data_IF_615147764767
#
_entry.id   IF_615147764767
#
_cell.length_a   1.000
_cell.length_b   1.000
_cell.length_c   1.000
_cell.angle_alpha   90.00
_cell.angle_beta   90.00
_cell.angle_gamma   90.00
#
_symmetry.space_group_name_H-M   'P 1'
#
loop_
_entity.id
_entity.type
_entity.pdbx_description
1 polymer ?
#
# COMPACT_ATOMS: atom_id res chain seq x y z
N UNK A 1 2.23 -13.12 -11.24
CA UNK A 1 1.90 -12.26 -9.54
C UNK A 1 1.27 -10.89 -9.88
N UNK A 2 0.45 -10.39 -8.60
CA UNK A 2 -0.11 -9.44 -8.55
C UNK A 2 0.83 -8.31 -7.88
N UNK A 3 0.92 -7.32 -7.73
CA UNK A 3 1.91 -5.86 -7.41
C UNK A 3 0.86 -4.78 -7.12
N UNK A 4 0.99 -4.39 -5.76
CA UNK A 4 0.60 -3.44 -5.27
C UNK A 4 1.46 -2.00 -4.50
N UNK A 5 0.85 -0.77 -4.62
CA UNK A 5 1.61 -0.31 -3.45
C UNK A 5 1.60 -0.33 -2.11
N UNK A 6 2.82 -0.30 -1.39
CA UNK A 6 2.47 -0.76 -0.19
C UNK A 6 1.69 0.38 1.10
N UNK A 7 1.27 1.57 0.16
CA UNK A 7 0.44 2.62 0.59
C UNK A 7 -0.95 2.78 0.25
N UNK A 8 -1.77 3.51 0.80
CA UNK A 8 -2.76 4.06 0.15
C UNK A 8 -2.78 5.59 0.46
N UNK A 9 -3.88 5.88 -0.89
CA UNK A 9 -3.93 7.42 -0.13
C UNK A 9 -4.69 7.90 0.73
N UNK A 10 -4.94 9.21 0.96
CA UNK A 10 -5.23 9.39 2.40
C UNK A 10 -6.85 9.45 2.75
N UNK A 11 -7.67 8.85 1.46
CA UNK A 11 -9.06 8.79 1.12
C UNK A 11 -9.11 6.72 1.71
N UNK A 12 -7.79 6.35 1.52
CA UNK A 12 -7.86 5.12 1.70
C UNK A 12 -8.09 4.16 0.23
N UNK A 13 -7.74 4.98 -1.20
CA UNK A 13 -7.87 4.02 -2.36
C UNK A 13 -6.58 4.19 -2.51
N UNK A 14 -6.37 2.73 -3.87
CA UNK A 14 -5.00 2.44 -4.22
C UNK A 14 -4.85 4.15 -4.98
N UNK A 15 -3.35 3.95 -5.25
CA UNK A 15 -2.59 5.25 -5.64
C UNK A 15 -2.81 5.18 -7.22
N UNK A 16 -2.75 6.38 -8.49
CA UNK A 16 -3.84 6.30 -9.30
C UNK A 16 -2.22 5.92 -10.37
N UNK A 17 -0.69 6.52 -9.77
CA UNK A 17 0.25 6.69 -10.42
C UNK A 17 1.52 6.39 -9.39
N UNK A 18 2.70 6.33 -10.52
CA UNK A 18 3.71 6.36 -9.41
C UNK A 18 4.57 7.46 -9.09
N UNK A 19 4.36 8.86 -10.13
CA UNK A 19 4.17 10.29 -9.48
C UNK A 19 3.75 10.30 -8.33
N UNK A 20 2.20 9.95 -8.20
CA UNK A 20 1.70 10.62 -6.79
C UNK A 20 2.45 9.81 -5.28
N UNK A 21 3.03 8.26 -5.65
CA UNK A 21 3.64 7.95 -4.64
C UNK A 21 4.85 8.24 -4.44
N UNK A 22 5.93 8.69 -5.78
CA UNK A 22 6.88 9.63 -5.71
C UNK A 22 6.96 10.79 -4.86
N UNK A 23 5.85 11.82 -5.19
CA UNK A 23 5.71 13.05 -4.06
C UNK A 23 5.81 12.76 -2.68
N UNK A 24 4.83 11.42 -2.25
CA UNK A 24 4.47 11.13 -0.84
C UNK A 24 6.09 10.64 -0.20
N UNK A 25 6.36 9.75 -1.29
CA UNK A 25 8.43 9.64 -0.21
C UNK A 25 9.01 10.95 -0.65
N UNK A 26 9.35 12.08 -1.35
CA UNK A 26 10.16 13.08 -1.28
C UNK A 26 9.81 13.88 -0.06
N UNK A 27 8.77 14.08 0.68
CA UNK A 27 8.15 14.48 1.50
C UNK A 27 8.97 13.69 3.11
N UNK A 28 9.13 12.48 3.25
CA UNK A 28 10.04 11.68 4.04
C UNK A 28 11.07 12.60 4.70
N UNK A 29 11.41 12.24 5.67
CA UNK A 29 12.53 12.85 6.46
C UNK A 29 13.42 11.80 6.63
N UNK A 30 13.09 10.49 6.81
CA UNK A 30 13.97 9.80 6.86
C UNK A 30 14.66 8.86 5.83
N UNK A 31 14.85 9.63 4.54
CA UNK A 31 15.41 9.12 3.29
C UNK A 31 15.03 7.87 3.03
N UNK A 32 15.89 7.66 1.70
CA UNK A 32 15.75 6.05 1.16
C UNK A 32 16.91 5.55 1.11
N UNK A 33 16.84 4.59 1.70
CA UNK A 33 17.97 3.26 1.44
C UNK A 33 18.52 2.88 0.45
N UNK A 34 19.38 3.18 0.21
CA UNK A 34 19.99 3.11 -1.50
C UNK A 34 21.24 1.44 -1.38
N UNK A 35 20.63 0.50 -2.01
CA UNK A 35 21.53 -0.44 -2.06
C UNK A 35 22.70 -0.98 -1.26
N UNK A 36 22.37 -2.18 -0.79
CA UNK A 36 23.87 -2.67 0.01
C UNK A 36 24.11 -3.79 -1.04
N UNK A 37 25.74 -3.83 -0.98
CA UNK A 37 26.72 -4.93 -1.37
C UNK A 37 26.72 -6.20 -0.83
N UNK A 38 26.44 -6.76 0.09
CA UNK A 38 26.68 -7.54 0.82
C UNK A 38 26.22 -8.97 0.09
N UNK A 39 26.55 -9.29 -0.76
CA UNK A 39 26.29 -10.42 -1.59
C UNK A 39 24.51 -10.56 -1.62
N UNK A 40 23.54 -9.49 -1.54
CA UNK A 40 22.10 -9.59 -1.71
C UNK A 40 22.20 -7.74 -2.33
N UNK A 41 21.01 -8.25 -3.58
CA UNK A 41 20.13 -6.89 -3.80
C UNK A 41 19.43 -6.45 -3.04
N UNK A 42 19.35 -5.11 -2.43
CA UNK A 42 18.40 -4.57 -1.71
C UNK A 42 18.10 -3.14 -1.73
N UNK A 43 16.92 -2.72 -1.77
CA UNK A 43 16.57 -1.30 -1.62
C UNK A 43 15.20 -1.23 -0.44
N UNK A 44 15.36 -0.16 0.05
CA UNK A 44 14.58 0.20 1.36
C UNK A 44 14.15 1.68 1.44
N UNK A 45 12.83 1.92 1.95
CA UNK A 45 12.77 3.37 1.90
C UNK A 45 11.70 3.23 3.23
N UNK A 46 11.55 4.55 4.36
CA UNK A 46 10.71 4.87 5.74
C UNK A 46 9.79 5.53 4.59
N UNK A 47 8.64 4.93 5.79
CA UNK A 47 7.87 5.86 5.54
C UNK A 47 6.93 6.00 7.05
N UNK A 48 6.52 7.74 7.54
CA UNK A 48 6.15 8.07 8.53
C UNK A 48 4.94 8.76 8.87
N UNK A 49 4.27 9.01 9.84
CA UNK A 49 2.91 9.47 10.17
C UNK A 49 2.98 11.02 9.74
N UNK A 50 3.80 11.39 9.55
CA UNK A 50 4.17 13.23 8.59
C UNK A 50 3.29 12.84 7.27
N UNK A 51 4.25 11.90 6.48
CA UNK A 51 3.42 12.00 4.92
C UNK A 51 2.25 10.68 4.72
N UNK A 52 1.48 9.59 5.68
CA UNK A 52 0.84 8.70 5.78
C UNK A 52 0.08 9.23 7.57
N UNK A 53 -0.48 9.70 7.90
CA UNK A 53 -1.00 9.71 9.28
C UNK A 53 -2.30 8.69 9.19
N UNK A 54 -2.56 8.47 8.20
CA UNK A 54 -3.83 7.04 8.61
C UNK A 54 -3.26 6.01 8.66
N UNK A 55 -2.29 5.85 8.39
CA UNK A 55 -1.66 3.94 8.37
C UNK A 55 -0.98 4.08 9.68
N UNK A 56 -1.03 5.37 10.93
CA UNK A 56 -0.83 5.07 12.30
C UNK A 56 -1.57 5.08 13.10
N UNK A 57 -1.48 3.96 14.19
CA UNK A 57 -2.68 3.62 15.59
C UNK A 57 -2.33 4.94 16.42
N UNK A 58 -2.26 6.27 16.05
CA UNK A 58 -1.61 7.10 17.15
C UNK A 58 -2.97 7.66 17.58
N UNK A 59 -3.22 8.07 19.01
CA UNK A 59 -4.28 8.43 20.05
C UNK A 59 -4.15 9.32 20.21
N UNK A 60 -2.68 10.61 20.00
CA UNK A 60 -3.21 11.70 20.16
C UNK A 60 -3.47 12.43 18.95
N UNK A 61 -3.69 11.47 17.32
CA UNK A 61 -3.78 12.32 16.20
C UNK A 61 -5.00 12.74 16.09
N UNK A 62 -5.14 14.31 15.95
CA UNK A 62 -6.28 14.90 15.51
C UNK A 62 -6.77 14.55 13.97
N UNK A 63 -6.79 12.98 14.12
CA UNK A 63 -7.12 12.88 12.21
C UNK A 63 -8.41 11.95 12.37
N UNK A 64 -9.56 12.53 11.80
CA UNK A 64 -11.21 11.61 12.10
C UNK A 64 -11.02 11.12 10.95
N UNK A 65 -10.37 10.53 10.25
CA UNK A 65 -10.66 9.55 9.20
C UNK A 65 -10.43 7.77 10.12
N UNK A 66 -10.85 6.67 8.88
CA UNK A 66 -10.56 5.63 9.23
C UNK A 66 -9.38 5.41 9.05
N UNK A 67 -8.61 4.60 10.07
CA UNK A 67 -6.91 4.16 10.07
C UNK A 67 -7.16 3.52 8.64
N UNK A 68 -5.94 3.81 7.88
CA UNK A 68 -5.82 2.91 6.65
C UNK A 68 -4.45 1.72 6.84
N UNK A 69 -4.64 0.91 6.90
CA UNK A 69 -3.59 -0.03 7.16
C UNK A 69 -2.91 0.08 5.83
N UNK A 70 -1.08 -0.36 6.05
CA UNK A 70 -0.21 -0.46 5.26
C UNK A 70 -0.81 -1.92 4.83
N UNK A 71 -0.10 -2.22 3.18
CA UNK A 71 -0.42 -3.48 2.33
C UNK A 71 0.76 -3.92 1.96
N UNK A 72 0.47 -5.22 1.54
CA UNK A 72 1.44 -6.14 1.09
C UNK A 72 1.74 -5.72 -0.28
N UNK A 73 3.00 -5.37 -0.64
CA UNK A 73 3.58 -5.19 -2.11
C UNK A 73 3.21 -6.36 -3.22
N UNK A 74 3.28 -7.43 -3.06
CA UNK A 74 3.74 -8.22 -3.99
C UNK A 74 2.32 -10.08 -3.60
N UNK A 75 2.10 -10.80 -4.37
CA UNK A 75 1.59 -11.75 -3.93
C UNK A 75 2.92 -12.50 -3.78
N UNK A 76 2.94 -13.61 -2.64
CA UNK A 76 3.24 -14.26 -1.89
C UNK A 76 3.67 -15.27 -0.53
N UNK A 77 4.81 -15.86 0.14
CA UNK A 77 4.51 -16.92 1.10
C UNK A 77 4.91 -15.83 2.15
N UNK A 78 4.61 -15.71 3.56
CA UNK A 78 5.39 -15.37 4.70
C UNK A 78 6.32 -16.21 4.96
N UNK A 79 7.49 -16.42 5.43
CA UNK A 79 8.31 -17.45 5.72
C UNK A 79 9.15 -16.79 6.87
N UNK A 80 9.27 -15.39 7.64
CA UNK A 80 9.57 -15.25 8.25
C UNK A 80 8.73 -13.87 8.95
N UNK A 81 8.78 -14.21 10.53
CA UNK A 81 8.06 -12.97 11.06
C UNK A 81 8.43 -12.64 12.71
N UNK A 82 8.22 -11.73 12.83
CA UNK A 82 8.09 -11.47 14.73
C UNK A 82 7.27 -10.32 14.65
N UNK A 83 6.42 -10.72 15.80
CA UNK A 83 5.12 -10.22 16.08
C UNK A 83 5.23 -9.71 17.73
N UNK A 84 5.69 -8.77 17.96
CA UNK A 84 5.92 -8.14 19.77
C UNK A 84 4.07 -7.87 20.20
N UNK A 85 4.13 -8.46 21.49
CA UNK A 85 2.62 -8.11 22.29
C UNK A 85 2.30 -6.96 22.31
N UNK A 86 3.69 -6.37 23.00
CA UNK A 86 3.80 -4.80 23.31
C UNK A 86 4.76 -4.06 22.76
N UNK A 87 5.18 -3.03 23.00
CA UNK A 87 6.08 -2.56 22.52
C UNK A 87 7.36 -2.78 23.59
N UNK A 88 8.27 -2.49 22.97
CA UNK A 88 10.06 -2.97 23.86
C UNK A 88 10.34 -1.75 23.98
N UNK A 89 11.36 -1.65 25.08
CA UNK A 89 11.73 -0.69 25.52
C UNK A 89 13.17 -0.93 25.59
N UNK A 90 14.07 0.33 25.64
CA UNK A 90 15.52 0.21 25.76
C UNK A 90 15.61 2.18 26.93
N UNK A 91 16.08 1.38 27.80
CA UNK A 91 16.59 2.26 28.76
C UNK A 91 17.30 3.69 28.38
N UNK A 92 17.16 4.70 28.39
CA UNK A 92 18.25 5.93 28.14
C UNK A 92 17.98 7.09 29.69
N UNK A 93 18.82 7.33 30.12
CA UNK A 93 19.12 8.72 30.70
C UNK A 93 17.39 8.78 32.12
N UNK A 94 17.52 7.28 32.46
CA UNK A 94 16.78 7.11 33.67
C UNK A 94 15.12 6.88 32.98
N UNK A 95 14.93 6.77 31.76
CA UNK A 95 13.52 6.92 30.91
C UNK A 95 13.34 5.70 30.01
N UNK A 96 12.17 5.07 29.86
CA UNK A 96 12.68 3.92 28.96
C UNK A 96 11.83 4.38 27.28
N UNK A 97 12.44 4.19 26.22
CA UNK A 97 12.02 4.65 25.13
C UNK A 97 11.48 3.30 24.56
N UNK A 98 10.24 3.67 24.34
CA UNK A 98 9.60 2.65 23.31
C UNK A 98 10.04 2.02 21.57
N UNK A 99 10.01 1.11 21.40
CA UNK A 99 10.29 0.88 19.75
C UNK A 99 9.28 -0.58 19.62
N UNK A 100 9.00 -1.02 18.18
CA UNK A 100 8.77 -2.49 17.92
C UNK A 100 9.62 -2.66 17.34
N UNK A 101 10.39 -3.90 17.45
CA UNK A 101 10.58 -4.54 16.48
C UNK A 101 9.55 -5.45 15.28
N UNK A 102 8.45 -5.50 15.52
CA UNK A 102 7.68 -6.74 14.60
C UNK A 102 7.86 -6.17 13.32
N UNK A 103 8.13 -7.42 12.39
CA UNK A 103 8.39 -7.72 11.27
C UNK A 103 7.41 -8.96 10.39
N UNK A 104 7.53 -9.04 8.82
CA UNK A 104 7.02 -9.70 8.89
C UNK A 104 7.88 -9.84 7.32
N UNK A 105 8.80 -11.02 6.84
CA UNK A 105 9.30 -11.35 5.71
C UNK A 105 8.66 -11.91 4.24
N UNK A 106 7.97 -11.64 3.15
CA UNK A 106 7.56 -12.25 1.96
C UNK A 106 8.23 -13.05 1.01
N UNK A 107 8.30 -14.27 0.91
CA UNK A 107 8.94 -14.37 -0.12
C UNK A 107 8.02 -14.40 -1.28
N UNK A 108 8.58 -14.29 -2.74
CA UNK A 108 7.87 -13.86 -3.81
C UNK A 108 8.62 -14.61 -4.85
N UNK A 109 7.74 -14.26 -5.65
CA UNK A 109 8.51 -15.13 -7.23
C UNK A 109 7.84 -14.48 -8.41
N UNK A 110 8.56 -13.29 -9.12
CA UNK A 110 7.71 -12.74 -10.18
C UNK A 110 8.36 -13.50 -11.55
N UNK A 111 7.51 -14.10 -12.40
CA UNK A 111 7.43 -15.22 -13.60
C UNK A 111 6.49 -14.27 -14.71
N UNK A 112 7.63 -13.79 -15.50
CA UNK A 112 6.51 -12.76 -16.50
C UNK A 112 5.80 -13.37 -17.62
N UNK A 113 6.90 -14.49 -17.30
CA UNK A 113 5.95 -15.94 -18.60
C UNK A 113 6.29 -17.09 -18.16
N UNK A 114 5.59 -17.80 -17.67
CA UNK A 114 5.31 -19.59 -17.09
C UNK A 114 6.98 -20.27 -17.65
N UNK A 115 6.81 -20.40 -19.16
CA UNK A 115 7.64 -20.82 -19.81
C UNK A 115 9.15 -20.71 -20.02
N UNK A 116 9.41 -19.11 -19.12
CA UNK A 116 10.80 -18.55 -19.66
C UNK A 116 11.65 -18.10 -18.15
N UNK A 117 12.19 -19.47 -17.58
CA UNK A 117 12.27 -19.50 -16.57
C UNK A 117 13.98 -18.88 -16.14
N UNK A 118 15.04 -18.42 -17.71
CA UNK A 118 15.66 -17.48 -17.62
C UNK A 118 15.47 -16.06 -16.91
N UNK A 119 13.81 -15.93 -17.01
CA UNK A 119 13.38 -14.36 -16.75
C UNK A 119 12.79 -14.52 -15.61
N UNK A 120 13.23 -15.06 -15.02
CA UNK A 120 12.51 -15.56 -13.50
C UNK A 120 13.29 -14.97 -12.32
N UNK A 121 12.60 -14.23 -11.36
CA UNK A 121 13.45 -13.69 -9.99
C UNK A 121 12.67 -14.11 -8.85
N UNK A 122 13.71 -14.59 -7.97
CA UNK A 122 13.06 -14.63 -6.76
C UNK A 122 13.51 -13.59 -5.51
N UNK A 123 12.18 -12.49 -4.80
CA UNK A 123 13.01 -11.76 -4.57
C UNK A 123 12.15 -12.03 -2.77
N UNK A 124 12.44 -10.89 -1.97
CA UNK A 124 11.36 -10.88 -0.82
C UNK A 124 11.18 -9.58 -0.70
N UNK A 125 9.81 -9.23 0.45
CA UNK A 125 9.70 -7.89 0.73
C UNK A 125 9.43 -7.86 2.11
N UNK A 126 10.17 -7.00 2.78
CA UNK A 126 10.31 -7.05 4.10
C UNK A 126 9.55 -5.70 4.64
N UNK A 127 8.79 -5.80 5.72
CA UNK A 127 8.18 -5.02 6.72
C UNK A 127 8.71 -4.75 7.99
N UNK A 128 9.23 -3.39 8.88
CA UNK A 128 9.74 -3.49 9.95
C UNK A 128 9.02 -2.50 10.39
N UNK A 129 9.13 -2.42 12.06
CA UNK A 129 8.45 -1.58 12.76
C UNK A 129 7.22 -1.53 12.58
N UNK A 130 6.09 -2.60 12.39
CA UNK A 130 4.94 -2.34 12.53
C UNK A 130 4.20 -2.48 14.17
N UNK A 131 2.98 -2.24 14.38
CA UNK A 131 2.51 -1.73 15.19
C UNK A 131 2.77 -3.42 16.15
N UNK A 132 2.15 -3.56 17.25
CA UNK A 132 2.43 -4.42 18.27
C UNK A 132 0.84 -5.04 18.33
N UNK A 133 0.59 -5.92 18.73
CA UNK A 133 -0.72 -6.57 18.73
C UNK A 133 -1.60 -5.53 20.10
N UNK A 134 -0.93 -5.31 21.39
CA UNK A 134 -2.08 -4.56 21.98
C UNK A 134 -2.04 -2.75 21.66
N UNK A 135 -1.55 -2.47 20.25
CA UNK A 135 -1.96 -1.19 19.98
C UNK A 135 -3.20 -1.20 18.91
N UNK A 136 -4.01 -2.36 18.75
CA UNK A 136 -5.18 -2.42 17.77
C UNK A 136 -6.10 -2.32 18.69
N UNK A 137 -6.69 -1.20 18.31
CA UNK A 137 -7.57 -1.04 19.14
C UNK A 137 -8.77 -1.88 19.07
N UNK A 138 -9.63 -2.78 20.74
CA UNK A 138 -10.33 -3.60 20.85
C UNK A 138 -11.94 -2.65 20.58
N UNK A 139 -12.76 -3.18 19.18
CA UNK A 139 -14.22 -2.63 18.96
C UNK A 139 -15.38 -3.57 19.59
N UNK A 140 -16.07 -3.36 19.93
CA UNK A 140 -17.02 -4.03 20.64
C UNK A 140 -17.81 -4.87 19.42
N UNK A 141 -17.94 -6.03 19.81
CA UNK A 141 -18.93 -7.14 19.03
C UNK A 141 -20.49 -7.32 19.42
N UNK A 142 -21.28 -7.18 19.00
CA UNK A 142 -22.32 -7.77 18.98
C UNK A 142 -22.96 -8.91 18.10
N UNK A 143 -23.90 -10.06 18.40
CA UNK A 143 -24.29 -11.16 18.19
C UNK A 143 -26.04 -10.96 18.13
N UNK A 144 -26.49 -11.75 16.85
CA UNK A 144 -28.21 -11.13 17.05
C UNK A 144 -28.06 -12.13 17.60
N UNK A 145 -29.66 -11.60 18.55
CA UNK A 145 -30.05 -12.35 19.87
C UNK A 145 -30.97 -13.95 18.64
N UNK A 146 -30.98 -14.93 19.19
CA UNK A 146 -32.17 -16.52 19.18
C UNK A 146 -33.26 -15.53 19.08
N UNK A 147 -34.43 -15.76 18.09
CA UNK A 147 -35.32 -16.16 17.93
C UNK A 147 -35.54 -14.68 16.79
N UNK A 148 -34.79 -14.33 16.58
CA UNK A 148 -34.51 -12.77 15.76
C UNK A 148 -33.68 -13.07 14.54
N UNK A 149 -34.65 -12.87 13.31
CA UNK A 149 -34.38 -12.80 11.86
C UNK A 149 -34.59 -11.69 10.95
N UNK A 150 -33.58 -11.16 9.84
CA UNK A 150 -34.33 -10.39 8.87
C UNK A 150 -33.40 -9.28 9.59
N UNK A 151 -33.04 -9.00 10.47
CA UNK A 151 -31.97 -7.51 10.82
C UNK A 151 -31.44 -6.77 9.48
N UNK A 152 -31.69 -6.10 8.84
CA UNK A 152 -31.40 -5.45 7.77
C UNK A 152 -30.34 -4.56 7.83
N UNK A 153 -29.30 -4.72 7.10
CA UNK A 153 -28.07 -4.20 6.58
C UNK A 153 -28.71 -2.98 5.80
N UNK A 154 -27.86 -1.53 6.79
CA UNK A 154 -28.16 -0.21 5.98
C UNK A 154 -26.91 0.26 5.00
N UNK A 155 -27.34 1.06 4.17
CA UNK A 155 -25.60 1.07 3.39
C UNK A 155 -25.41 2.52 4.06
N UNK A 156 -23.61 2.39 4.07
CA UNK A 156 -23.00 3.24 4.20
C UNK A 156 -21.88 3.99 3.00
N UNK A 157 -22.07 5.08 3.01
CA UNK A 157 -21.36 6.05 2.33
C UNK A 157 -20.33 6.56 2.71
N UNK A 158 -19.59 6.68 2.72
CA UNK A 158 -18.32 7.73 3.34
C UNK A 158 -18.92 9.46 2.96
N UNK A 159 -19.05 9.69 3.63
CA UNK A 159 -19.37 11.10 4.08
C UNK A 159 -20.79 11.58 3.80
N UNK A 160 -21.73 10.49 3.64
CA UNK A 160 -23.11 10.78 2.80
C UNK A 160 -24.44 10.05 3.77
N UNK A 161 -24.08 8.91 4.69
CA UNK A 161 -25.09 8.23 5.36
C UNK A 161 -24.17 8.44 6.77
N UNK A 162 -24.86 9.58 8.13
CA UNK A 162 -24.75 9.25 9.29
C UNK A 162 -24.74 10.71 9.95
N UNK A 163 -24.48 10.89 11.49
CA UNK A 163 -24.23 12.78 11.32
C UNK A 163 -22.64 12.73 11.38
N UNK A 164 -22.51 14.00 10.75
CA UNK A 164 -21.15 14.33 10.61
C UNK A 164 -20.29 13.95 11.99
N UNK A 165 -19.00 13.57 11.46
CA UNK A 165 -18.16 13.42 13.17
C UNK A 165 -18.57 14.61 13.84
N UNK A 166 -18.45 14.30 15.38
CA UNK A 166 -18.58 15.89 15.90
C UNK A 166 -20.15 16.21 16.45
N UNK A 167 -21.00 15.76 14.89
CA UNK A 167 -22.12 16.30 15.24
C UNK A 167 -23.09 15.65 16.52
N UNK A 168 -23.86 16.93 17.57
CA UNK A 168 -24.32 16.11 18.54
C UNK A 168 -25.59 15.25 18.12
N UNK A 169 -26.00 14.48 19.30
CA UNK A 169 -27.17 13.19 19.49
C UNK A 169 -28.31 13.92 19.30
N UNK A 170 -28.78 15.21 19.39
CA UNK A 170 -29.76 15.67 19.59
C UNK A 170 -30.34 16.68 18.32
N UNK A 171 -30.39 16.14 17.07
CA UNK A 171 -31.36 16.54 16.03
C UNK A 171 -32.60 16.18 16.58
N UNK A 172 -33.75 17.05 15.43
CA UNK A 172 -35.14 16.91 15.67
C UNK A 172 -35.16 15.98 14.71
N UNK A 173 -36.47 15.60 15.24
CA UNK A 173 -36.99 14.39 14.03
C UNK A 173 -37.35 14.68 12.63
N UNK A 174 -36.83 13.41 12.04
CA UNK A 174 -36.68 13.56 10.18
C UNK A 174 -35.30 14.42 10.05
N UNK A 175 -34.29 14.86 11.24
CA UNK A 175 -32.91 15.45 10.67
C UNK A 175 -31.99 14.88 10.13
N UNK A 176 -31.79 13.43 10.52
CA UNK A 176 -31.17 12.73 10.41
C UNK A 176 -32.01 11.38 10.17
N UNK A 177 -32.22 10.83 9.12
CA UNK A 177 -33.06 9.54 8.94
C UNK A 177 -32.30 8.76 8.58
N UNK A 178 -33.00 7.36 9.37
CA UNK A 178 -31.64 6.26 9.59
C UNK A 178 -31.42 5.93 7.64
N UNK A 179 -30.52 5.47 6.91
CA UNK A 179 -29.70 5.31 5.89
C UNK A 179 -30.52 3.85 5.25
N UNK A 180 -30.91 4.35 3.75
CA UNK A 180 -31.62 3.30 2.98
C UNK A 180 -31.16 2.14 3.46
N UNK A 181 -31.82 0.44 3.97
CA UNK A 181 -32.10 -0.71 3.74
C UNK A 181 -31.63 -1.30 2.01
N UNK A 182 -30.69 -1.91 2.45
CA UNK A 182 -29.80 -3.02 1.28
C UNK A 182 -30.93 -4.41 1.02
N UNK A 183 -30.44 -5.33 0.08
CA UNK A 183 -31.21 -6.20 0.19
C UNK A 183 -30.42 -7.54 1.27
N UNK A 184 -29.55 -7.25 1.89
CA UNK A 184 -28.63 -7.91 3.05
C UNK A 184 -29.14 -7.85 4.27
N UNK A 185 -29.39 -9.18 5.37
CA UNK A 185 -30.16 -9.23 6.46
C UNK A 185 -28.98 -10.01 7.15
N UNK A 186 -28.97 -10.32 8.75
CA UNK A 186 -27.98 -10.99 9.57
C UNK A 186 -29.43 -11.77 9.97
N UNK A 187 -29.23 -12.87 10.09
CA UNK A 187 -29.74 -14.20 11.16
C UNK A 187 -29.86 -14.24 12.40
N UNK A 188 -30.44 -14.93 13.20
CA UNK A 188 -29.97 -15.15 14.77
C UNK A 188 -28.21 -15.80 14.95
N UNK A 189 -27.41 -15.45 15.56
CA UNK A 189 -26.26 -16.02 15.90
C UNK A 189 -25.26 -15.35 15.10
N UNK A 190 -25.67 -14.89 13.86
CA UNK A 190 -24.90 -13.52 12.96
C UNK A 190 -23.86 -12.40 14.44
N UNK A 191 -22.93 -12.51 14.23
CA UNK A 191 -21.71 -12.04 14.64
C UNK A 191 -21.79 -10.35 13.91
N UNK A 192 -21.12 -9.68 14.21
CA UNK A 192 -20.42 -7.90 13.70
C UNK A 192 -19.57 -7.42 15.02
N UNK A 193 -18.80 -6.39 14.40
CA UNK A 193 -18.21 -5.48 15.00
C UNK A 193 -18.37 -4.49 14.22
N UNK A 194 -18.60 -3.39 15.47
CA UNK A 194 -18.54 -2.08 15.71
C UNK A 194 -17.72 -0.95 15.48
N UNK A 195 -16.95 -0.42 14.53
CA UNK A 195 -16.07 0.43 14.63
C UNK A 195 -16.47 1.82 15.44
N UNK A 196 -17.77 2.39 14.72
CA UNK A 196 -18.42 3.41 16.03
C UNK A 196 -19.90 3.37 15.74
N UNK A 197 -20.36 4.31 16.76
CA UNK A 197 -22.26 4.32 16.50
C UNK A 197 -22.44 5.66 16.13
N UNK A 198 -23.52 6.00 15.75
CA UNK A 198 -24.25 6.65 14.91
C UNK A 198 -25.91 6.74 15.70
N UNK A 199 -26.36 8.16 15.75
CA UNK A 199 -27.95 7.81 16.41
C UNK A 199 -29.02 8.40 15.10
N UNK A 200 -29.95 7.34 14.59
CA UNK A 200 -30.74 8.16 13.57
C UNK A 200 -32.17 7.93 13.81
N UNK A 201 -33.15 8.78 12.82
CA UNK A 201 -34.68 8.64 13.21
C UNK A 201 -35.19 7.42 12.20
N UNK A 202 -35.54 6.02 13.11
CA UNK A 202 -36.78 5.59 12.72
C UNK A 202 -38.04 4.98 12.77
N UNK A 203 -38.71 5.46 11.92
CA UNK A 203 -40.09 5.63 11.53
C UNK A 203 -40.76 4.37 11.89
N UNK A 204 -41.62 4.10 12.97
CA UNK A 204 -42.07 3.10 13.71
C UNK A 204 -43.90 3.12 13.46
N UNK A 205 -44.62 2.54 12.98
CA UNK A 205 -46.20 2.74 12.95
C UNK A 205 -46.40 4.01 13.68
N UNK A 206 -45.64 5.30 12.39
CA UNK A 206 -46.07 6.75 12.10
C UNK A 206 -45.30 7.77 12.91
N UNK A 207 -44.39 6.81 14.04
CA UNK A 207 -43.69 7.26 15.26
C UNK A 207 -42.05 7.35 14.88
N UNK A 208 -41.74 8.62 14.74
CA UNK A 208 -40.36 8.64 14.89
C UNK A 208 -39.41 8.38 16.17
N UNK A 209 -38.32 7.51 16.06
CA UNK A 209 -38.09 7.24 17.22
C UNK A 209 -36.58 7.22 16.64
N UNK A 210 -36.04 8.22 17.68
CA UNK A 210 -33.97 7.55 17.67
C UNK A 210 -33.81 6.73 17.93
N UNK A 211 -33.17 5.66 17.31
CA UNK A 211 -32.29 4.44 17.33
C UNK A 211 -31.06 4.87 17.24
N UNK A 212 -30.00 3.60 18.06
CA UNK A 212 -28.12 3.95 18.43
C UNK A 212 -28.44 2.60 17.05
N UNK A 213 -27.56 3.12 16.13
CA UNK A 213 -26.91 2.37 14.93
C UNK A 213 -25.47 2.18 15.21
N UNK A 214 -24.87 0.88 14.75
CA UNK A 214 -23.36 0.80 14.78
C UNK A 214 -23.25 0.69 13.08
N UNK A 215 -22.20 1.58 12.97
CA UNK A 215 -21.17 1.10 11.69
C UNK A 215 -20.44 -0.43 11.64
N UNK A 216 -20.59 -1.41 11.10
CA UNK A 216 -20.36 -2.48 11.45
C UNK A 216 -19.67 -3.30 10.42
N UNK A 217 -18.51 -4.24 10.52
CA UNK A 217 -18.72 -5.29 9.60
C UNK A 217 -18.66 -6.38 9.89
N UNK A 218 -19.59 -7.14 8.86
CA UNK A 218 -19.89 -8.76 9.41
C UNK A 218 -18.83 -9.73 9.75
N UNK A 219 -18.76 -10.25 10.42
CA UNK A 219 -18.09 -11.43 10.97
C UNK A 219 -18.20 -12.77 9.94
N UNK A 220 -17.20 -13.31 10.14
CA UNK A 220 -17.19 -15.00 9.06
C UNK A 220 -16.06 -15.39 9.73
N UNK A 221 -16.25 -16.53 10.87
CA UNK A 221 -14.99 -16.99 11.39
C UNK A 221 -14.04 -16.31 11.99
N UNK A 222 -14.24 -15.43 12.93
CA UNK A 222 -14.13 -14.03 13.79
C UNK A 222 -13.25 -13.06 12.89
N UNK A 223 -13.23 -13.16 11.61
CA UNK A 223 -12.99 -12.18 11.14
C UNK A 223 -13.84 -11.29 10.24
N UNK A 224 -13.84 -9.84 10.16
CA UNK A 224 -14.44 -8.73 9.59
C UNK A 224 -14.35 -9.07 8.07
N UNK A 225 -15.44 -8.82 7.70
CA UNK A 225 -15.69 -8.55 6.25
C UNK A 225 -15.41 -7.29 5.94
N UNK A 226 -15.10 -7.44 4.68
CA UNK A 226 -14.41 -6.15 3.61
C UNK A 226 -15.83 -5.24 3.64
N UNK A 227 -16.89 -5.15 3.29
CA UNK A 227 -18.09 -4.28 3.41
C UNK A 227 -18.47 -3.83 4.43
N UNK A 228 -18.34 -2.22 5.04
CA UNK A 228 -19.26 -1.67 6.13
C UNK A 228 -20.67 -1.30 5.79
N UNK A 229 -21.82 -1.48 6.81
CA UNK A 229 -22.76 -1.51 6.81
C UNK A 229 -23.15 -0.73 8.27
N UNK A 230 -24.02 -0.03 7.87
CA UNK A 230 -25.58 0.20 9.43
C UNK A 230 -26.16 -0.73 9.95
N UNK A 231 -26.14 -0.88 11.31
CA UNK A 231 -26.74 -2.10 11.55
C UNK A 231 -27.50 -1.57 12.92
N UNK A 232 -28.64 -1.53 13.23
CA UNK A 232 -29.58 -1.20 14.34
C UNK A 232 -28.55 -1.79 15.69
N UNK A 233 -28.10 -1.49 16.62
CA UNK A 233 -27.92 -1.63 18.20
C UNK A 233 -29.04 -2.24 19.27
N UNK A 234 -30.20 -1.87 19.11
CA UNK A 234 -31.82 -2.35 19.68
C UNK A 234 -31.40 -3.39 20.64
N UNK A 235 -31.19 -3.43 21.53
CA UNK A 235 -30.77 -4.25 22.98
C UNK A 235 -31.84 -5.49 22.75
N UNK A 236 -33.35 -4.71 22.07
CA UNK A 236 -34.32 -6.31 22.31
C UNK A 236 -33.80 -7.06 20.51
N UNK A 237 -32.64 -6.72 20.01
CA UNK A 237 -32.62 -7.18 18.75
C UNK A 237 -31.04 -7.97 18.84
N UNK A 238 -30.33 -7.81 19.19
CA UNK A 238 -29.01 -7.39 19.49
C UNK A 238 -28.55 -7.41 20.66
N UNK A 239 -27.14 -8.44 21.15
CA UNK A 239 -26.45 -8.31 22.43
C UNK A 239 -25.12 -8.38 22.39
N UNK A 240 -24.32 -7.54 23.30
CA UNK A 240 -23.33 -7.18 23.09
C UNK A 240 -22.07 -8.90 23.16
N UNK A 241 -21.90 -9.48 22.47
CA UNK A 241 -20.97 -10.61 22.48
C UNK A 241 -19.11 -10.15 22.56
N UNK A 242 -18.12 -9.58 23.99
CA UNK A 242 -17.14 -9.20 23.70
C UNK A 242 -16.72 -8.12 23.12
N UNK A 243 -15.22 -8.46 22.81
CA UNK A 243 -14.42 -7.65 21.91
C UNK A 243 -13.61 -8.14 21.21
N UNK A 244 -13.68 -7.97 19.73
CA UNK A 244 -12.19 -7.91 18.94
C UNK A 244 -11.64 -6.86 18.40
N UNK A 245 -10.27 -6.91 17.96
CA UNK A 245 -8.99 -6.37 17.56
C UNK A 245 -9.29 -6.13 16.14
N UNK A 246 -10.56 -5.49 15.16
CA UNK A 246 -11.00 -6.14 13.79
C UNK A 246 -9.97 -5.19 12.80
N UNK A 247 -8.58 -4.26 13.65
CA UNK A 247 -7.87 -3.77 12.65
C UNK A 247 -6.61 -4.90 12.64
N UNK A 248 -6.59 -5.53 13.22
CA UNK A 248 -5.42 -6.89 13.01
C UNK A 248 -5.64 -7.32 11.57
N UNK A 249 -4.35 -7.64 11.07
CA UNK A 249 -4.55 -8.13 9.91
C UNK A 249 -4.49 -9.88 9.97
N UNK A 250 -4.77 -10.71 9.43
CA UNK A 250 -4.98 -11.89 9.42
C UNK A 250 -3.70 -12.86 9.53
N UNK A 251 -2.49 -12.49 8.94
CA UNK A 251 -1.42 -13.18 9.20
C UNK A 251 -1.05 -12.88 10.70
N UNK A 252 -1.38 -11.72 11.40
CA UNK A 252 -0.92 -11.09 12.89
C UNK A 252 -1.84 -12.32 13.36
N UNK A 253 -3.47 -12.38 13.05
CA UNK A 253 -4.16 -13.40 13.65
C UNK A 253 -3.81 -14.77 13.60
N UNK A 254 -3.13 -15.07 12.55
CA UNK A 254 -2.39 -16.33 12.99
C UNK A 254 -1.13 -16.49 13.58
N UNK A 255 -0.31 -15.79 13.55
CA UNK A 255 0.71 -15.28 14.27
C UNK A 255 0.19 -15.67 16.18
N UNK A 256 -0.42 -14.49 16.02
CA UNK A 256 -1.37 -14.69 17.96
C UNK A 256 -1.72 -15.68 18.61
N UNK A 257 -2.12 -16.42 17.30
CA UNK A 257 -2.53 -18.01 17.70
C UNK A 257 -1.73 -18.85 17.94
N UNK A 258 -0.48 -18.88 17.60
CA UNK A 258 0.74 -19.34 17.98
C UNK A 258 1.40 -19.27 19.12
N UNK A 259 0.66 -18.03 19.79
CA UNK A 259 1.06 -17.71 21.07
C UNK A 259 2.87 -17.18 21.33
N UNK A 260 3.93 -17.03 20.16
CA UNK A 260 4.76 -17.06 20.10
C UNK A 260 5.28 -15.49 19.64
N UNK A 261 5.42 -14.35 20.89
CA UNK A 261 5.50 -13.37 20.98
C UNK A 261 7.54 -13.13 21.04
N UNK A 262 7.75 -12.07 20.21
CA UNK A 262 8.94 -11.14 20.85
C UNK A 262 10.36 -12.18 20.02
N UNK A 263 9.71 -13.49 19.28
CA UNK A 263 10.92 -13.87 19.27
C UNK A 263 10.59 -14.29 17.43
N UNK A 264 12.05 -14.52 16.62
CA UNK A 264 11.52 -14.92 15.26
C UNK A 264 10.88 -15.94 15.08
N UNK A 265 9.93 -15.96 14.65
CA UNK A 265 9.56 -17.48 13.81
C UNK A 265 9.17 -17.43 12.65
N UNK A 266 10.31 -19.05 12.11
CA UNK A 266 9.42 -19.59 10.81
C UNK A 266 8.45 -20.11 10.19
N UNK A 267 8.08 -19.88 9.16
CA UNK A 267 6.93 -20.45 8.55
C UNK A 267 6.87 -21.93 7.65
N UNK A 268 8.06 -22.12 7.30
CA UNK A 268 8.30 -23.22 6.74
C UNK A 268 7.80 -23.06 5.28
N UNK A 269 7.40 -21.96 4.88
CA UNK A 269 6.63 -21.53 3.10
C UNK A 269 5.50 -22.20 3.22
N UNK A 270 4.60 -22.50 3.55
CA UNK A 270 3.33 -23.16 3.63
C UNK A 270 1.97 -22.40 3.22
N UNK A 271 1.31 -23.32 2.17
CA UNK A 271 0.08 -22.22 1.83
C UNK A 271 -0.60 -21.58 2.87
N UNK A 272 -0.24 -22.08 3.99
CA UNK A 272 -1.42 -21.49 5.15
C UNK A 272 -0.67 -20.23 5.11
N UNK A 273 0.40 -19.68 4.80
CA UNK A 273 0.59 -18.22 5.12
C UNK A 273 0.78 -17.36 4.14
N UNK A 274 0.08 -17.58 2.96
CA UNK A 274 0.15 -17.09 1.74
C UNK A 274 -0.73 -16.16 1.61
N UNK A 275 0.06 -15.01 1.24
CA UNK A 275 -0.84 -13.32 1.21
C UNK A 275 -1.04 -13.03 -0.25
N UNK A 276 -1.78 -12.02 -0.22
CA UNK A 276 -1.74 -11.31 -1.81
C UNK A 276 -1.49 -10.02 -1.61
N UNK A 277 -1.17 -9.60 -2.75
CA UNK A 277 -0.82 -7.91 -2.57
C UNK A 277 -1.94 -7.12 -2.85
N UNK A 278 -1.88 -6.05 -2.17
CA UNK A 278 -2.99 -4.93 -1.38
C UNK A 278 -4.16 -5.67 -0.14
N UNK A 279 -3.41 -6.51 0.28
CA UNK A 279 -4.35 -7.37 1.65
C UNK A 279 -3.56 -6.50 2.87
N UNK A 280 -4.41 -5.91 4.03
CA UNK A 280 -3.37 -5.49 4.96
C UNK A 280 -2.13 -6.38 5.55
N UNK A 281 -0.64 -5.60 6.09
CA UNK A 281 0.44 -6.19 6.89
C UNK A 281 0.20 -5.59 8.05
N UNK A 282 -0.55 -4.44 8.18
CA UNK A 282 -0.49 -3.83 9.29
C UNK A 282 -0.58 -2.30 9.50
N UNK A 283 -0.11 -1.84 10.69
CA UNK A 283 0.08 -0.29 10.83
C UNK A 283 1.44 0.19 11.36
N UNK A 284 1.67 1.05 11.34
CA UNK A 284 2.93 1.89 11.57
C UNK A 284 3.29 1.79 13.12
N UNK A 285 4.49 1.50 13.51
CA UNK A 285 4.67 1.22 14.81
C UNK A 285 5.26 2.76 15.60
N UNK A 286 5.06 2.82 17.00
CA UNK A 286 5.69 3.67 17.52
C UNK A 286 7.30 3.72 17.52
N UNK A 287 7.78 4.66 17.40
CA UNK A 287 9.36 4.69 17.63
C UNK A 287 9.76 6.25 18.47
N UNK A 288 10.19 5.78 20.17
CA UNK A 288 10.28 6.58 20.70
C UNK A 288 12.01 7.54 20.58
N UNK A 289 12.56 8.61 20.76
CA UNK A 289 13.65 8.74 20.05
C UNK A 289 14.13 9.91 21.41
N UNK A 290 15.80 9.97 21.92
CA UNK A 290 15.54 11.16 22.83
C UNK A 290 15.29 12.66 22.25
N UNK A 291 14.48 13.28 22.62
CA UNK A 291 14.03 14.59 22.37
C UNK A 291 15.18 15.96 22.57
N UNK A 292 14.56 16.84 21.69
CA UNK A 292 15.53 18.18 21.13
C UNK A 292 14.80 19.14 22.61
N UNK A 293 15.78 20.15 22.68
CA UNK A 293 16.22 21.08 23.58
C UNK A 293 15.10 20.37 25.20
N UNK A 294 13.75 20.96 25.43
CA UNK A 294 12.86 20.97 26.59
C UNK A 294 11.93 19.72 26.21
N UNK A 295 12.00 19.24 25.20
CA UNK A 295 11.17 17.68 25.37
C UNK A 295 12.36 16.75 25.67
N UNK A 296 11.21 15.69 26.46
CA UNK A 296 12.30 14.71 27.25
C UNK A 296 12.26 13.67 26.26
N UNK A 297 11.15 13.74 25.20
CA UNK A 297 11.23 12.43 24.29
C UNK A 297 10.17 13.00 22.69
N UNK A 298 10.94 12.62 21.67
CA UNK A 298 10.40 12.83 20.54
C UNK A 298 9.57 11.05 20.43
N UNK A 299 8.16 11.52 19.31
CA UNK A 299 7.64 10.48 19.28
C UNK A 299 7.42 10.14 17.68
N UNK A 300 7.58 9.61 17.35
CA UNK A 300 6.79 9.11 15.37
C UNK A 300 6.31 7.68 15.47
N UNK A 301 6.03 7.60 14.79
CA UNK A 301 5.00 5.77 13.78
C UNK A 301 5.61 6.22 12.56
N UNK A 302 6.55 5.01 12.06
CA UNK A 302 7.24 4.63 10.93
C UNK A 302 7.06 3.52 10.67
N UNK A 303 7.18 3.21 9.72
CA UNK A 303 7.77 1.92 9.02
C UNK A 303 8.75 1.70 7.92
N UNK A 304 9.46 0.61 8.07
CA UNK A 304 10.71 0.42 6.77
C UNK A 304 10.08 -0.48 6.10
N UNK A 305 10.57 -0.42 4.95
CA UNK A 305 9.83 -1.35 3.55
C UNK A 305 11.41 -1.54 2.33
N UNK A 306 11.50 -2.78 2.37
CA UNK A 306 12.29 -3.32 2.13
C UNK A 306 11.96 -4.24 1.19
N UNK A 307 12.57 -4.48 -0.48
CA UNK A 307 12.55 -5.09 -1.41
C UNK A 307 14.27 -6.10 -1.62
N UNK A 308 14.38 -7.17 -1.13
CA UNK A 308 15.70 -7.86 -1.18
C UNK A 308 15.35 -9.08 -2.55
N UNK A 309 17.09 -9.42 -2.82
CA UNK A 309 16.92 -10.52 -3.68
C UNK A 309 18.01 -11.28 -3.34
N UNK A 310 18.55 -12.58 -3.00
CA UNK A 310 19.64 -13.37 -3.54
C UNK A 310 20.06 -14.40 -4.40
N UNK A 311 18.61 -14.32 -4.99
CA UNK A 311 18.82 -14.70 -6.13
C UNK A 311 19.95 -14.67 -7.07
N UNK A 312 20.68 -15.26 -7.51
CA UNK A 312 21.67 -15.31 -8.85
C UNK A 312 21.62 -15.20 -10.45
N UNK A 313 20.57 -15.47 -10.42
CA UNK A 313 19.72 -15.14 -11.35
C UNK A 313 19.17 -13.32 -11.71
N UNK A 314 19.62 -12.53 -10.78
CA UNK A 314 19.22 -11.08 -10.69
C UNK A 314 19.42 -10.44 -12.53
N UNK A 315 21.17 -11.00 -12.68
CA UNK A 315 21.66 -10.32 -14.08
C UNK A 315 20.82 -10.38 -14.92
N UNK A 316 20.11 -11.54 -15.28
CA UNK A 316 19.61 -12.60 -15.93
C UNK A 316 18.04 -11.94 -16.17
N UNK A 317 17.08 -11.91 -15.63
CA UNK A 317 16.21 -11.36 -14.93
C UNK A 317 16.44 -9.23 -15.49
N UNK A 318 17.38 -8.92 -15.14
CA UNK A 318 17.54 -7.66 -15.52
C UNK A 318 17.61 -7.31 -17.63
N UNK A 319 18.15 -8.61 -17.81
CA UNK A 319 18.52 -8.36 -19.34
C UNK A 319 17.78 -8.66 -20.00
N UNK A 320 16.36 -9.38 -19.59
CA UNK A 320 15.38 -10.29 -19.84
C UNK A 320 16.15 -11.13 -21.35
N UNK A 321 16.96 -11.97 -20.94
CA UNK A 321 17.09 -12.96 -22.33
C UNK A 321 16.50 -14.09 -23.07
N UNK A 322 14.69 -14.17 -22.60
CA UNK A 322 13.95 -14.67 -23.20
C UNK A 322 13.20 -13.98 -24.03
N UNK A 323 13.81 -12.61 -23.88
CA UNK A 323 13.10 -11.08 -24.27
C UNK A 323 10.95 -11.45 -24.36
N UNK A 324 11.40 -11.54 -23.15
CA UNK A 324 9.31 -11.75 -22.34
C UNK A 324 9.08 -10.10 -22.71
N UNK A 325 7.69 -10.59 -23.52
CA UNK A 325 7.12 -9.66 -23.88
C UNK A 325 6.03 -9.41 -22.51
N UNK A 326 5.57 -7.74 -22.33
CA UNK A 326 4.25 -7.47 -21.28
C UNK A 326 3.40 -6.89 -22.15
N UNK A 327 2.65 -6.34 -21.53
CA UNK A 327 0.99 -5.32 -22.08
C UNK A 327 1.64 -4.29 -22.09
N UNK A 328 2.68 -3.42 -20.93
CA UNK A 328 3.01 -2.15 -20.93
C UNK A 328 3.97 -2.35 -21.98
N UNK A 329 4.18 -1.36 -22.25
CA UNK A 329 5.58 -0.63 -23.36
C UNK A 329 5.99 0.39 -23.10
N UNK A 330 7.21 1.08 -23.26
CA UNK A 330 7.79 2.52 -23.54
C UNK A 330 8.30 2.58 -24.48
N UNK A 331 8.62 3.73 -24.93
CA UNK A 331 9.38 4.62 -25.61
C UNK A 331 10.32 4.94 -25.23
N UNK A 332 11.77 4.69 -25.99
CA UNK A 332 12.87 5.28 -25.64
C UNK A 332 13.06 5.94 -27.33
N UNK A 333 13.85 7.58 -26.99
CA UNK A 333 14.50 8.44 -27.93
C UNK A 333 15.69 8.42 -27.59
N UNK A 334 16.82 8.60 -28.23
CA UNK A 334 18.30 9.60 -28.45
C UNK A 334 17.96 11.01 -27.68
N UNK A 335 19.30 11.17 -27.33
CA UNK A 335 19.55 12.74 -27.16
C UNK A 335 20.36 12.80 -28.88
N UNK A 336 19.72 13.99 -29.17
CA UNK A 336 19.94 14.56 -30.21
C UNK A 336 18.98 14.48 -31.58
N UNK A 337 18.15 13.51 -31.48
CA UNK A 337 16.83 13.30 -32.32
C UNK A 337 15.94 14.51 -32.92
N UNK A 338 15.90 14.32 -34.10
CA UNK A 338 15.19 15.48 -34.71
C UNK A 338 13.98 15.68 -34.31
N UNK A 339 13.55 16.92 -33.87
CA UNK A 339 12.30 17.13 -33.99
C UNK A 339 11.32 17.45 -34.99
N UNK A 340 9.63 16.69 -34.79
CA UNK A 340 8.62 17.54 -35.99
C UNK A 340 7.91 17.78 -35.59
N UNK A 341 7.26 18.78 -35.71
CA UNK A 341 5.93 19.48 -35.35
C UNK A 341 4.43 18.85 -36.40
N UNK A 342 3.56 18.61 -35.34
CA UNK A 342 2.44 18.54 -35.64
C UNK A 342 1.20 19.44 -36.02
N UNK A 343 0.64 19.64 -37.31
CA UNK A 343 -0.44 19.93 -37.51
C UNK A 343 -1.47 19.26 -38.17
N UNK A 344 -2.75 19.79 -37.79
CA UNK A 344 -3.71 18.76 -38.31
C UNK A 344 -4.25 19.32 -39.70
N UNK A 345 -4.45 18.89 -40.45
CA UNK A 345 -4.64 19.28 -41.83
C UNK A 345 -5.76 18.55 -42.75
N UNK A 346 -6.79 19.01 -43.04
CA UNK A 346 -8.09 18.51 -43.69
C UNK A 346 -8.68 17.12 -42.75
N UNK A 347 -8.21 17.45 -40.82
CA UNK A 347 -8.30 16.22 -40.56
C UNK A 347 -7.35 14.87 -40.48
N UNK A 348 -5.97 15.29 -40.78
CA UNK A 348 -5.20 14.50 -41.27
C UNK A 348 -3.83 14.83 -40.53
N UNK A 349 -2.83 14.16 -39.65
CA UNK A 349 -1.93 14.73 -39.01
C UNK A 349 -0.96 14.80 -40.28
N UNK A 350 -0.07 15.86 -39.95
CA UNK A 350 0.97 15.81 -40.79
C UNK A 350 2.20 16.42 -39.91
N UNK A 351 3.46 16.03 -40.48
CA UNK A 351 4.22 15.96 -39.52
C UNK A 351 5.72 17.05 -40.38
N UNK A 352 5.91 18.22 -39.64
CA UNK A 352 7.05 18.53 -40.56
C UNK A 352 7.99 18.94 -39.60
N UNK A 353 9.48 18.74 -39.91
CA UNK A 353 10.49 19.12 -39.25
C UNK A 353 11.02 19.94 -38.74
N UNK A 354 11.57 20.20 -37.81
CA UNK A 354 11.90 21.55 -36.94
C UNK A 354 13.61 21.14 -37.12
N UNK A 355 14.17 22.81 -36.53
CA UNK A 355 15.70 23.19 -36.83
C UNK A 355 16.28 22.38 -34.98
N UNK A 356 14.90 22.16 -33.91
CA UNK A 356 14.82 21.34 -32.61
C UNK A 356 15.53 19.85 -32.86
N UNK A 357 16.26 19.76 -31.65
CA UNK A 357 16.47 18.14 -31.80
C UNK A 357 16.32 17.90 -30.20
N UNK A 358 16.05 16.83 -29.49
CA UNK A 358 16.20 16.01 -28.75
C UNK A 358 16.90 16.52 -27.52
N UNK A 359 16.87 17.13 -26.29
CA UNK A 359 18.09 17.40 -25.79
C UNK A 359 18.48 16.43 -24.93
N UNK A 360 17.68 15.72 -24.48
CA UNK A 360 18.05 14.41 -23.48
C UNK A 360 17.60 12.92 -23.96
N UNK A 361 18.14 12.13 -23.52
CA UNK A 361 17.49 10.62 -23.92
C UNK A 361 15.85 11.27 -22.77
N UNK A 362 15.10 10.59 -24.14
CA UNK A 362 13.70 10.75 -23.67
C UNK A 362 12.97 8.91 -23.05
N UNK A 363 12.41 8.77 -22.22
CA UNK A 363 12.04 7.53 -21.73
C UNK A 363 10.27 7.65 -21.42
N UNK A 364 9.51 7.31 -22.13
CA UNK A 364 7.81 7.53 -21.46
C UNK A 364 7.40 6.31 -21.66
N UNK A 365 5.98 5.96 -21.27
CA UNK A 365 5.22 5.07 -21.32
C UNK A 365 4.67 5.04 -22.59
N UNK A 366 4.34 4.12 -23.41
CA UNK A 366 3.73 4.24 -25.17
C UNK A 366 2.64 4.78 -24.80
N UNK A 367 1.71 4.38 -24.16
CA UNK A 367 0.26 5.64 -23.97
C UNK A 367 0.73 7.27 -23.78
N UNK A 368 1.70 7.21 -22.90
CA UNK A 368 2.26 8.83 -22.65
C UNK A 368 2.24 9.76 -24.27
N UNK A 369 3.19 9.16 -25.23
CA UNK A 369 3.65 9.23 -26.06
C UNK A 369 2.66 9.35 -27.39
N UNK A 370 1.32 9.05 -26.65
CA UNK A 370 0.15 9.34 -27.93
C UNK A 370 0.17 8.90 -29.48
N UNK A 371 0.72 7.68 -29.54
CA UNK A 371 1.23 7.44 -31.03
C UNK A 371 0.15 7.29 -31.78
N UNK A 372 0.17 8.10 -32.94
CA UNK A 372 -0.66 8.81 -34.37
C UNK A 372 -0.31 7.88 -35.67
N UNK A 373 -0.91 7.44 -35.78
CA UNK A 373 -0.97 7.02 -37.50
C UNK A 373 -0.86 8.25 -38.39
N UNK A 374 0.28 8.51 -39.35
CA UNK A 374 0.02 9.22 -40.70
C UNK A 374 -0.76 8.90 -42.22
N UNK A 375 -1.03 9.44 -42.90
CA UNK A 375 -2.01 8.97 -43.82
C UNK A 375 -0.79 7.98 -44.58
N UNK A 376 0.28 7.87 -44.40
CA UNK A 376 0.91 7.10 -44.81
C UNK A 376 1.32 5.59 -44.26
N UNK A 377 0.62 5.54 -42.95
CA UNK A 377 0.33 4.39 -41.55
C UNK A 377 1.52 4.68 -41.59
N UNK A 378 2.51 5.60 -41.22
CA UNK A 378 3.41 5.80 -40.41
C UNK A 378 3.78 6.26 -39.20
N UNK A 379 4.11 5.50 -38.18
CA UNK A 379 3.73 6.02 -36.73
C UNK A 379 4.64 7.44 -36.49
N UNK A 380 4.14 7.64 -35.32
CA UNK A 380 4.53 8.97 -34.73
C UNK A 380 4.30 9.14 -33.08
N UNK A 381 5.15 9.75 -32.39
CA UNK A 381 5.11 9.52 -31.10
C UNK A 381 5.66 10.93 -30.77
N UNK A 382 4.87 11.39 -29.90
CA UNK A 382 4.65 12.56 -28.81
C UNK A 382 6.07 12.24 -27.47
N UNK A 383 7.39 12.91 -27.81
CA UNK A 383 8.56 12.53 -27.00
C UNK A 383 8.80 14.15 -26.35
N UNK A 384 8.57 15.30 -26.30
CA UNK A 384 8.77 16.05 -25.43
C UNK A 384 7.49 17.61 -25.79
N UNK A 385 6.81 18.12 -24.99
CA UNK A 385 6.09 19.27 -25.22
C UNK A 385 5.40 18.99 -26.36
N UNK A 386 5.77 20.03 -27.44
CA UNK A 386 5.27 19.41 -28.59
C UNK A 386 5.97 19.26 -29.70
N UNK A 387 7.39 18.02 -29.58
CA UNK A 387 7.95 17.48 -30.13
C UNK A 387 7.78 16.52 -30.59
N UNK A 388 7.63 16.04 -32.05
CA UNK A 388 7.52 14.42 -32.40
C UNK A 388 7.95 13.49 -33.03
N UNK A 389 8.62 12.43 -32.78
CA UNK A 389 9.15 11.44 -33.73
C UNK A 389 8.46 10.50 -34.35
N UNK A 390 9.27 10.17 -35.67
CA UNK A 390 8.77 8.92 -36.44
C UNK A 390 9.33 7.77 -35.54
N UNK A 391 8.71 6.62 -35.47
CA UNK A 391 8.76 5.38 -35.47
C UNK A 391 10.44 4.87 -35.81
N UNK A 392 11.29 5.31 -36.88
CA UNK A 392 12.01 5.01 -37.18
C UNK A 392 13.38 5.49 -36.28
N UNK A 393 12.73 6.87 -35.14
CA UNK A 393 13.83 7.29 -34.68
C UNK A 393 13.45 7.06 -33.07
N UNK A 394 12.83 6.02 -33.00
CA UNK A 394 12.17 5.82 -31.67
C UNK A 394 12.41 3.62 -31.44
N UNK A 395 12.85 3.67 -30.34
CA UNK A 395 12.60 2.53 -29.93
C UNK A 395 11.18 2.12 -29.00
N UNK A 396 10.45 0.86 -29.07
CA UNK A 396 9.64 0.67 -28.41
C UNK A 396 10.16 -0.62 -27.71
N UNK A 397 10.23 -0.62 -25.92
CA UNK A 397 10.84 -2.08 -25.46
C UNK A 397 9.35 -2.15 -24.74
N UNK A 398 9.59 -3.53 -24.23
CA UNK A 398 9.03 -4.54 -23.25
C UNK A 398 9.35 -3.22 -21.34
N UNK A 399 8.06 -3.73 -21.03
CA UNK A 399 8.35 -3.66 -19.85
C UNK A 399 9.34 -4.49 -19.11
N UNK A 400 9.98 -5.34 -19.39
CA UNK A 400 10.91 -6.47 -18.53
C UNK A 400 12.09 -6.04 -19.41
N UNK A 401 12.74 -5.56 -20.47
CA UNK A 401 13.74 -4.88 -20.47
C UNK A 401 14.56 -4.03 -19.83
N UNK A 402 14.47 -4.23 -18.65
CA UNK A 402 14.96 -3.84 -17.55
C UNK A 402 16.06 -2.58 -17.98
N UNK A 403 17.20 -3.07 -18.64
CA UNK A 403 18.74 -2.41 -18.65
C UNK A 403 17.84 -1.42 -19.47
N UNK A 404 17.10 -1.57 -20.74
CA UNK A 404 17.10 -0.39 -21.58
C UNK A 404 16.18 0.87 -20.77
N UNK A 405 15.25 0.32 -19.87
CA UNK A 405 14.90 1.11 -19.37
C UNK A 405 15.57 2.05 -18.10
N UNK A 406 16.89 1.76 -18.37
CA UNK A 406 18.05 2.41 -17.60
C UNK A 406 18.20 1.56 -16.28
N UNK A 407 17.61 0.57 -15.53
CA UNK A 407 17.95 -0.47 -14.31
C UNK A 407 19.29 -0.76 -15.04
N UNK A 408 20.10 -0.90 -13.61
CA UNK A 408 21.96 -1.12 -13.93
C UNK A 408 22.17 -2.19 -12.45
N UNK A 409 22.97 -3.12 -13.11
CA UNK A 409 23.14 -4.17 -12.11
C UNK A 409 23.97 -3.45 -11.75
N UNK A 410 24.08 -3.61 -9.91
CA UNK A 410 24.91 -3.41 -8.86
C UNK A 410 26.31 -4.70 -8.97
N UNK A 411 27.27 -4.26 -9.72
CA UNK A 411 28.68 -5.31 -8.98
C UNK A 411 29.11 -4.83 -8.04
N UNK A 412 29.40 -5.94 -7.20
CA UNK A 412 30.09 -5.78 -6.56
C UNK A 412 31.97 -5.61 -6.78
N UNK A 413 32.37 -5.11 -6.89
CA UNK A 413 34.26 -4.87 -7.03
C UNK A 413 34.46 -6.30 -5.92
N UNK A 414 35.01 -6.94 -6.45
CA UNK A 414 35.67 -8.43 -5.98
C UNK A 414 36.96 -7.62 -5.13
N UNK A 415 37.33 -7.32 -3.60
CA UNK A 415 37.52 -7.40 -2.66
C UNK A 415 37.25 -5.89 -1.95
N UNK A 416 36.60 -5.48 -1.87
CA UNK A 416 35.89 -4.27 -1.03
C UNK A 416 35.78 -4.86 0.63
N UNK A 417 36.64 -4.63 1.38
CA UNK A 417 36.40 -4.80 2.84
C UNK A 417 35.14 -4.31 3.20
N UNK A 418 34.62 -5.04 3.86
CA UNK A 418 33.21 -4.49 4.73
C UNK A 418 32.91 -3.48 5.39
N UNK A 419 34.21 -2.47 5.56
CA UNK A 419 34.43 -0.90 6.44
C UNK A 419 34.93 -0.27 5.47
N UNK A 420 34.90 -0.38 4.22
CA UNK A 420 35.29 0.44 3.19
C UNK A 420 33.52 1.02 2.75
N UNK A 421 33.63 2.62 3.36
CA UNK A 421 32.37 3.26 3.24
C UNK A 421 31.89 3.35 1.72
N UNK A 422 30.81 3.12 1.42
CA UNK A 422 30.31 3.27 0.13
C UNK A 422 29.99 4.67 -0.33
N UNK A 423 30.45 5.39 0.02
CA UNK A 423 30.50 6.93 -0.66
C UNK A 423 32.05 6.78 -1.50
N UNK A 424 33.06 5.66 -1.35
CA UNK A 424 34.02 5.51 -2.36
C UNK A 424 34.41 5.41 -3.79
N UNK A 425 33.10 4.33 -4.23
CA UNK A 425 33.18 3.79 -5.44
C UNK A 425 32.30 3.51 -6.68
N UNK A 426 31.48 4.03 -5.61
CA UNK A 426 29.71 3.47 -6.50
C UNK A 426 28.61 4.31 -6.10
N UNK A 427 28.55 4.87 -5.01
CA UNK A 427 27.39 5.94 -5.49
C UNK A 427 27.77 7.45 -6.57
N UNK A 428 29.28 7.61 -7.05
CA UNK A 428 29.13 8.76 -7.78
C UNK A 428 29.05 8.12 -8.81
N UNK A 429 29.18 6.85 -9.61
CA UNK A 429 28.77 6.01 -10.55
C UNK A 429 27.59 5.99 -10.87
N UNK A 430 27.22 5.67 -9.78
CA UNK A 430 25.11 5.65 -9.73
C UNK A 430 24.53 6.97 -9.88
N UNK A 431 25.25 7.76 -9.70
CA UNK A 431 24.33 9.19 -9.39
C UNK A 431 25.37 10.47 -10.36
N UNK A 432 26.07 10.06 -11.01
CA UNK A 432 26.72 10.59 -12.00
C UNK A 432 26.14 10.51 -13.35
#
# INVERSE_FOLDING_TARGET
>A
MKISYPLRDTSGKEFHSLDDVMRLIDGEAHGTWLLGANGLWHGGIHISDISNPFSALNPDAINTGEPVPLQFMADGIIVAYRLNNEYLTAPYCGQQLRYSSSFVLVKSQCKPDPQKEKSWLEFYSLYMHLAPVADYPKSPCYKVRDGHSGIRLRQYKSGQNGLPEGEPDNGEAGTYPAPVKTRKSLKAGDRFVSSRTGRFYVTKNGKATLTTFGLVRVLKDNVPGKEQYWVTLDPELVEPDGEIQGLIPEWMQKAKQKGAFDSVELTEGTEEWKVSAGTPVGFMGCMESPGEGNNLLDKEWLVHLEVLSTDSNMPGFLANPEKVQGDKRSVLAAKGSALFTRQDVTGQPVFTATSARLGAQCRLPRESATPVADEAQKWWYKVNGSGWLPESDVEEVSQYDLLKLGFQALEEESGGDVMNSPYESWIPQAFG
#
